data_IF_027583893406
#
_entry.id   IF_027583893406
#
_cell.length_a   1.000
_cell.length_b   1.000
_cell.length_c   1.000
_cell.angle_alpha   90.00
_cell.angle_beta   90.00
_cell.angle_gamma   90.00
#
_symmetry.space_group_name_H-M   'P 1'
#
loop_
_entity.id
_entity.type
_entity.pdbx_description
1 polymer ?
#
# COMPACT_ATOMS: atom_id res chain seq x y z
N UNK A 1 32.30 -48.81 -28.71
CA UNK A 1 30.69 -48.09 -28.19
C UNK A 1 30.14 -48.41 -27.25
N UNK A 2 30.22 -46.74 -26.10
CA UNK A 2 28.82 -46.07 -25.81
C UNK A 2 29.06 -44.92 -25.19
N UNK A 3 27.93 -44.06 -25.67
CA UNK A 3 28.35 -42.64 -24.83
C UNK A 3 27.27 -42.45 -23.47
N UNK A 4 28.33 -41.82 -22.70
CA UNK A 4 27.34 -41.36 -21.45
C UNK A 4 27.15 -39.78 -21.65
N UNK A 5 25.73 -39.75 -22.07
CA UNK A 5 25.10 -38.34 -21.75
C UNK A 5 25.25 -38.47 -20.39
N UNK A 6 24.75 -37.08 -19.87
CA UNK A 6 25.20 -36.66 -18.45
C UNK A 6 23.96 -35.81 -18.80
N UNK A 7 22.93 -36.33 -18.04
CA UNK A 7 21.27 -36.39 -18.02
C UNK A 7 21.48 -35.02 -16.58
N UNK A 8 21.46 -33.50 -17.36
CA UNK A 8 20.64 -32.45 -16.10
C UNK A 8 19.61 -32.36 -15.70
N UNK A 9 19.49 -33.40 -15.11
CA UNK A 9 17.93 -33.57 -13.76
C UNK A 9 17.58 -31.88 -13.58
N UNK A 10 16.96 -31.11 -14.42
CA UNK A 10 15.96 -29.82 -13.99
C UNK A 10 15.25 -30.57 -12.85
N UNK A 11 15.45 -30.11 -11.56
CA UNK A 11 14.45 -30.66 -10.06
C UNK A 11 13.65 -28.96 -10.64
N UNK A 12 12.14 -29.08 -10.66
CA UNK A 12 11.40 -28.21 -10.24
C UNK A 12 11.93 -27.30 -8.53
N UNK A 13 11.98 -25.97 -9.05
CA UNK A 13 12.27 -25.71 -7.46
C UNK A 13 10.58 -25.23 -6.78
N UNK A 14 9.77 -26.12 -6.51
CA UNK A 14 9.11 -26.14 -5.27
C UNK A 14 9.03 -24.97 -4.30
N UNK A 15 8.87 -23.64 -4.57
CA UNK A 15 8.34 -22.66 -3.58
C UNK A 15 7.08 -22.99 -2.82
N UNK A 16 7.25 -23.56 -1.72
CA UNK A 16 6.52 -24.26 -0.70
C UNK A 16 6.15 -22.92 -0.43
N UNK A 17 4.91 -22.40 -0.86
CA UNK A 17 4.31 -20.91 -0.39
C UNK A 17 4.06 -20.84 1.43
N UNK A 18 4.61 -19.87 1.61
CA UNK A 18 4.81 -19.83 3.10
C UNK A 18 3.14 -19.10 3.63
N UNK A 19 2.24 -20.05 4.40
CA UNK A 19 1.16 -19.49 4.52
C UNK A 19 1.28 -18.94 5.37
N UNK A 20 1.23 -17.22 5.65
CA UNK A 20 1.62 -16.44 6.87
C UNK A 20 0.03 -16.57 7.90
N UNK A 21 0.55 -17.08 8.87
CA UNK A 21 -0.45 -17.35 9.85
C UNK A 21 -1.04 -15.38 10.18
N UNK A 22 -1.71 -14.92 9.74
CA UNK A 22 -2.61 -13.90 9.66
C UNK A 22 -4.33 -14.03 9.03
N UNK A 23 -5.21 -14.25 9.08
CA UNK A 23 -6.48 -14.34 8.76
C UNK A 23 -6.83 -12.93 7.93
N UNK A 24 -8.01 -13.39 7.05
CA UNK A 24 -8.52 -12.47 6.20
C UNK A 24 -8.96 -10.94 7.08
N UNK A 25 -8.14 -10.09 6.45
CA UNK A 25 -8.81 -8.78 6.92
C UNK A 25 -10.20 -8.25 6.35
N UNK A 26 -11.05 -7.83 7.06
CA UNK A 26 -12.28 -7.48 6.31
C UNK A 26 -11.81 -5.66 6.07
N UNK A 27 -11.91 -5.88 4.57
CA UNK A 27 -11.78 -4.41 3.91
C UNK A 27 -10.71 -3.30 3.15
N UNK A 28 -9.45 -4.63 2.89
CA UNK A 28 -8.66 -3.90 2.25
C UNK A 28 -9.05 -5.12 0.67
N UNK A 29 -9.05 -4.00 -0.21
CA UNK A 29 -9.47 -4.62 -1.50
C UNK A 29 -8.13 -5.07 -2.23
N UNK A 30 -8.29 -6.63 -2.22
CA UNK A 30 -7.25 -7.31 -3.08
C UNK A 30 -7.00 -6.91 -4.37
N UNK A 31 -6.59 -6.97 -5.51
CA UNK A 31 -6.44 -7.21 -6.92
C UNK A 31 -6.69 -9.05 -7.12
N UNK A 32 -7.67 -8.78 -8.27
CA UNK A 32 -8.21 -10.16 -8.54
C UNK A 32 -6.70 -10.75 -8.85
N UNK A 33 -6.88 -12.10 -9.32
CA UNK A 33 -5.34 -12.87 -9.57
C UNK A 33 -5.67 -12.50 -11.24
N UNK A 34 -4.39 -11.93 -11.98
CA UNK A 34 -3.72 -11.65 -13.38
C UNK A 34 -4.56 -12.39 -14.04
N UNK A 35 -5.83 -12.17 -14.25
CA UNK A 35 -6.74 -12.48 -15.27
C UNK A 35 -7.73 -10.96 -16.01
N UNK A 36 -6.91 -10.43 -17.06
CA UNK A 36 -7.67 -9.43 -18.16
C UNK A 36 -8.70 -10.00 -18.37
N UNK A 37 -10.32 -8.96 -18.13
CA UNK A 37 -11.26 -9.26 -18.79
C UNK A 37 -12.12 -8.08 -18.88
N UNK A 38 -12.84 -8.22 -20.12
CA UNK A 38 -13.47 -7.24 -21.11
C UNK A 38 -12.49 -5.77 -21.20
N UNK A 39 -11.56 -6.60 -21.61
CA UNK A 39 -10.57 -5.29 -22.03
C UNK A 39 -9.96 -4.63 -20.76
N UNK A 40 -10.11 -4.98 -19.32
CA UNK A 40 -9.53 -4.30 -17.98
C UNK A 40 -8.64 -5.04 -17.92
N UNK A 41 -7.36 -4.72 -17.90
CA UNK A 41 -6.36 -5.40 -16.89
C UNK A 41 -5.97 -5.77 -15.45
N UNK A 42 -6.91 -5.20 -15.14
CA UNK A 42 -7.24 -5.42 -13.28
C UNK A 42 -8.93 -5.32 -13.09
N UNK A 43 -8.96 -6.37 -11.97
CA UNK A 43 -10.38 -6.14 -11.43
C UNK A 43 -10.19 -5.87 -9.53
N UNK A 44 -11.10 -5.68 -8.75
CA UNK A 44 -11.28 -5.56 -7.52
C UNK A 44 -12.25 -6.53 -7.20
N UNK A 45 -11.82 -7.03 -5.61
CA UNK A 45 -12.40 -8.16 -5.16
C UNK A 45 -13.43 -7.51 -4.32
N UNK A 46 -14.28 -7.37 -4.60
CA UNK A 46 -15.61 -6.81 -3.96
C UNK A 46 -16.63 -7.78 -3.50
N UNK A 47 -17.44 -7.22 -2.82
CA UNK A 47 -18.83 -8.07 -2.02
C UNK A 47 -19.70 -7.89 -3.18
N UNK A 48 -20.52 -8.75 -3.61
CA UNK A 48 -21.31 -9.47 -4.98
C UNK A 48 -21.87 -8.23 -5.13
N UNK A 49 -22.79 -7.70 -3.99
CA UNK A 49 -23.84 -6.40 -3.85
C UNK A 49 -22.81 -5.09 -4.68
N UNK A 50 -21.67 -5.11 -4.94
CA UNK A 50 -20.80 -3.92 -5.47
C UNK A 50 -20.10 -4.03 -6.51
N UNK A 51 -20.50 -4.71 -7.12
CA UNK A 51 -19.80 -4.69 -9.07
C UNK A 51 -21.47 -4.13 -9.66
N UNK A 52 -21.30 -3.23 -9.82
CA UNK A 52 -22.26 -2.29 -10.71
C UNK A 52 -21.70 -2.55 -12.32
N UNK A 53 -22.61 -3.64 -12.97
CA UNK A 53 -22.89 -3.96 -14.57
C UNK A 53 -22.43 -5.55 -14.83
N UNK A 54 -22.36 -5.83 -13.60
CA UNK A 54 -22.02 -7.51 -13.59
C UNK A 54 -20.99 -8.24 -14.10
N UNK A 55 -19.67 -7.35 -14.65
CA UNK A 55 -18.34 -8.17 -14.82
C UNK A 55 -18.07 -8.80 -13.49
N UNK A 56 -18.41 -9.58 -13.04
CA UNK A 56 -17.80 -10.23 -11.53
C UNK A 56 -17.38 -11.66 -12.12
N UNK A 57 -16.46 -11.55 -11.80
CA UNK A 57 -15.84 -13.27 -11.95
C UNK A 57 -15.79 -13.58 -10.40
N UNK A 58 -16.21 -15.03 -10.27
CA UNK A 58 -16.04 -15.61 -8.58
C UNK A 58 -14.28 -16.61 -8.70
N UNK A 59 -14.04 -16.43 -7.76
CA UNK A 59 -13.18 -17.33 -6.94
C UNK A 59 -11.60 -16.23 -7.99
N UNK A 60 -11.56 -15.57 -8.07
CA UNK A 60 -10.28 -14.42 -8.43
C UNK A 60 -9.76 -14.05 -7.33
N UNK A 61 -10.54 -13.89 -5.82
CA UNK A 61 -10.48 -13.71 -4.63
C UNK A 61 -10.04 -14.58 -3.90
N UNK A 62 -8.94 -15.31 -4.10
CA UNK A 62 -8.99 -16.84 -3.44
C UNK A 62 -8.49 -16.62 -1.99
N UNK A 63 -8.14 -15.46 -1.44
CA UNK A 63 -8.14 -15.01 0.08
C UNK A 63 -8.89 -14.72 1.06
N UNK A 64 -10.32 -14.39 0.40
CA UNK A 64 -11.37 -14.17 0.58
C UNK A 64 -12.48 -14.84 1.06
N UNK A 65 -13.89 -14.55 1.57
CA UNK A 65 -15.19 -15.46 1.55
C UNK A 65 -16.03 -15.63 0.05
N UNK A 66 -16.18 -16.56 0.21
CA UNK A 66 -17.17 -16.81 -1.33
C UNK A 66 -18.20 -15.98 -2.09
N UNK A 67 -18.48 -15.01 -1.16
CA UNK A 67 -19.44 -13.92 -1.39
C UNK A 67 -18.17 -12.24 -2.14
N UNK A 68 -17.21 -12.25 -2.45
CA UNK A 68 -16.45 -12.27 -2.87
C UNK A 68 -15.22 -12.03 -4.27
N UNK A 69 -16.48 -11.49 -5.45
CA UNK A 69 -15.96 -11.33 -6.87
C UNK A 69 -14.82 -10.69 -6.82
N UNK A 70 -14.32 -11.06 -7.66
CA UNK A 70 -13.63 -9.64 -8.51
C UNK A 70 -14.66 -9.36 -9.85
N UNK A 71 -14.77 -7.81 -9.72
CA UNK A 71 -15.20 -6.84 -10.09
C UNK A 71 -14.18 -5.52 -11.43
N UNK A 72 -14.71 -6.51 -12.53
CA UNK A 72 -14.04 -5.53 -13.75
C UNK A 72 -14.89 -4.37 -14.02
N UNK A 73 -15.98 -4.06 -13.43
CA UNK A 73 -16.86 -3.42 -13.93
C UNK A 73 -16.83 -2.08 -13.00
N UNK A 74 -17.88 -1.34 -12.54
CA UNK A 74 -17.88 0.22 -11.67
C UNK A 74 -18.28 -0.22 -10.47
N UNK A 75 -17.64 0.29 -9.11
CA UNK A 75 -17.90 -0.22 -8.05
C UNK A 75 -18.80 0.44 -7.05
N UNK A 76 -19.97 0.08 -6.91
CA UNK A 76 -20.98 1.35 -6.05
C UNK A 76 -20.75 1.49 -4.61
N UNK A 77 -19.84 0.32 -4.27
CA UNK A 77 -19.66 0.31 -2.31
C UNK A 77 -17.97 1.14 -2.57
N UNK A 78 -17.49 1.91 -3.38
CA UNK A 78 -16.23 2.44 -3.94
C UNK A 78 -16.14 4.00 -4.29
N UNK A 79 -18.02 4.42 -4.34
CA UNK A 79 -18.43 5.46 -5.48
C UNK A 79 -17.73 6.36 -4.26
N UNK A 80 -16.99 6.51 -3.77
CA UNK A 80 -16.48 8.14 -2.34
C UNK A 80 -15.69 9.08 -3.18
N UNK A 81 -14.30 7.94 -4.29
CA UNK A 81 -13.74 8.86 -4.57
C UNK A 81 -13.49 8.53 -6.29
N UNK A 82 -13.08 10.07 -6.31
CA UNK A 82 -13.08 10.22 -8.04
C UNK A 82 -11.18 9.52 -8.47
N UNK A 83 -10.92 10.22 -9.66
CA UNK A 83 -9.47 9.75 -10.13
C UNK A 83 -8.58 10.77 -9.87
N UNK A 84 -7.50 10.29 -9.89
CA UNK A 84 -6.02 11.58 -10.03
C UNK A 84 -5.38 11.61 -10.94
N UNK A 85 -5.09 12.23 -11.74
CA UNK A 85 -4.16 12.67 -12.95
C UNK A 85 -3.17 12.69 -12.48
N UNK A 86 -2.67 12.72 -11.42
CA UNK A 86 -0.78 12.63 -11.03
C UNK A 86 -0.18 12.22 -12.27
N UNK A 87 0.34 12.01 -13.54
CA UNK A 87 1.17 10.69 -13.98
C UNK A 87 1.92 10.57 -12.90
N UNK A 88 2.93 11.12 -12.60
CA UNK A 88 3.99 10.95 -11.43
C UNK A 88 3.64 10.32 -9.93
N UNK A 89 2.40 10.18 -9.88
CA UNK A 89 1.92 9.53 -8.49
C UNK A 89 1.61 8.13 -8.87
N UNK A 90 1.02 7.80 -9.75
CA UNK A 90 0.10 6.96 -10.59
C UNK A 90 2.07 5.84 -10.67
N UNK A 91 3.04 6.57 -11.77
CA UNK A 91 3.87 5.25 -12.30
C UNK A 91 4.48 5.09 -10.88
N UNK A 92 5.20 6.11 -10.10
CA UNK A 92 5.74 5.30 -8.60
C UNK A 92 4.73 4.94 -7.58
N UNK A 93 3.66 4.93 -7.45
CA UNK A 93 2.29 4.20 -6.83
C UNK A 93 2.76 2.93 -7.27
N UNK A 94 2.38 2.56 -8.72
CA UNK A 94 3.10 1.25 -9.43
C UNK A 94 4.24 0.47 -9.03
N UNK A 95 4.91 1.51 -9.32
CA UNK A 95 6.06 0.06 -8.75
C UNK A 95 6.44 0.35 -7.53
N UNK A 96 5.92 0.49 -6.30
CA UNK A 96 5.79 0.44 -5.28
C UNK A 96 5.23 -0.66 -4.64
N UNK A 97 3.75 -0.43 -5.28
CA UNK A 97 3.14 -1.91 -5.42
C UNK A 97 3.46 -3.11 -5.70
N UNK A 98 4.19 -2.82 -7.06
CA UNK A 98 4.87 -4.02 -7.41
C UNK A 98 5.94 -4.54 -6.42
N UNK A 99 6.53 -3.42 -5.96
CA UNK A 99 7.88 -3.64 -4.55
C UNK A 99 7.32 -4.43 -3.44
N UNK A 100 6.40 -4.22 -3.25
CA UNK A 100 5.13 -4.83 -2.15
C UNK A 100 5.56 -6.13 -2.25
N UNK A 101 4.46 -6.31 -3.64
CA UNK A 101 4.04 -7.93 -4.08
C UNK A 101 5.44 -8.77 -3.96
N UNK A 102 6.68 -8.29 -4.50
CA UNK A 102 8.11 -8.96 -4.43
C UNK A 102 8.93 -9.18 -2.92
N UNK A 103 8.08 -8.49 -1.78
CA UNK A 103 8.51 -8.18 -0.83
C UNK A 103 9.29 -7.84 -0.12
N UNK A 104 10.01 -6.35 -0.98
CA UNK A 104 11.01 -5.31 -1.18
C UNK A 104 10.60 -4.00 -0.15
N UNK A 105 8.97 -4.18 -0.01
CA UNK A 105 8.33 -3.06 0.57
C UNK A 105 7.45 -3.35 1.26
N UNK A 106 7.48 -3.34 2.99
CA UNK A 106 6.60 -3.66 3.31
C UNK A 106 5.03 -2.48 3.30
N UNK A 107 4.01 -2.52 2.81
CA UNK A 107 2.91 -1.78 3.24
C UNK A 107 1.65 -1.89 4.19
N UNK A 108 1.46 -1.39 5.34
CA UNK A 108 0.55 -1.83 6.20
C UNK A 108 -0.97 -1.80 5.41
N UNK A 109 -1.16 -3.24 5.67
CA UNK A 109 -2.77 -3.46 5.40
C UNK A 109 -3.55 -2.86 6.31
N UNK A 110 -3.37 -2.84 7.59
CA UNK A 110 -4.08 -2.48 8.72
C UNK A 110 -3.85 -0.62 8.97
N UNK A 111 -4.51 -0.34 10.18
CA UNK A 111 -4.34 0.78 10.50
C UNK A 111 -3.95 0.48 12.01
N UNK A 112 -2.70 1.38 12.71
CA UNK A 112 -2.25 1.18 13.73
C UNK A 112 -2.98 1.02 14.74
N UNK A 113 -4.31 2.19 15.05
CA UNK A 113 -5.95 1.80 16.07
C UNK A 113 -6.19 0.65 15.38
N UNK A 114 -6.74 -0.63 15.93
CA UNK A 114 -7.83 -1.50 15.65
C UNK A 114 -9.16 -1.16 15.46
N UNK A 115 -9.61 0.80 15.99
CA UNK A 115 -10.98 1.17 15.79
C UNK A 115 -11.01 1.65 13.69
N UNK A 116 -9.52 1.45 13.37
CA UNK A 116 -9.32 1.32 11.98
C UNK A 116 -10.20 0.58 11.27
N UNK A 117 -9.67 -0.85 12.10
CA UNK A 117 -9.97 -1.98 11.64
C UNK A 117 -11.07 -2.93 11.22
N UNK A 118 -11.72 -2.03 12.22
CA UNK A 118 -13.10 -3.11 12.31
C UNK A 118 -14.33 -1.89 12.85
N UNK A 119 -15.31 -1.04 11.90
CA UNK A 119 -15.66 -1.34 10.28
C UNK A 119 -14.22 -1.09 9.75
N UNK A 120 -13.63 -1.17 8.71
CA UNK A 120 -12.49 -1.30 7.92
C UNK A 120 -12.73 -0.18 7.10
N UNK A 121 -12.14 0.98 7.09
CA UNK A 121 -12.11 2.56 6.30
C UNK A 121 -11.97 2.68 4.89
N UNK A 122 -10.59 1.59 4.73
CA UNK A 122 -9.95 1.66 3.74
C UNK A 122 -8.68 2.34 3.13
N UNK A 123 -8.36 3.40 3.91
CA UNK A 123 -7.20 4.26 4.65
C UNK A 123 -6.08 3.71 4.64
N UNK A 124 -5.51 2.76 4.58
CA UNK A 124 -3.85 2.03 5.15
C UNK A 124 -3.47 2.16 3.75
N UNK A 125 -2.15 1.75 4.55
CA UNK A 125 -0.95 2.56 3.72
C UNK A 125 -0.81 1.53 1.84
N UNK A 126 -1.22 0.09 2.25
CA UNK A 126 -1.41 -0.66 1.04
C UNK A 126 -2.81 0.01 0.28
N UNK A 127 -3.66 0.24 1.04
CA UNK A 127 -4.75 0.72 0.11
C UNK A 127 -4.60 2.01 -0.71
N UNK A 128 -4.30 2.68 0.06
CA UNK A 128 -3.46 4.63 -0.68
C UNK A 128 -2.44 4.09 -1.75
N UNK A 129 -1.79 3.54 -1.76
CA UNK A 129 -0.61 3.17 -3.02
C UNK A 129 -1.31 2.11 -3.84
N UNK A 130 -2.20 0.88 -3.84
CA UNK A 130 -2.68 0.57 -4.59
C UNK A 130 -4.01 1.47 -5.11
N UNK A 131 -4.88 2.32 -4.55
CA UNK A 131 -5.54 2.96 -4.86
C UNK A 131 -5.23 4.55 -6.19
N UNK A 132 -3.95 4.40 -5.45
CA UNK A 132 -3.16 5.95 -6.62
C UNK A 132 -2.54 5.12 -7.90
N UNK A 133 -2.24 3.86 -8.03
CA UNK A 133 -1.60 3.33 -8.80
C UNK A 133 -2.72 2.92 -9.74
N UNK A 134 -3.82 2.61 -9.61
CA UNK A 134 -5.32 2.55 -10.58
C UNK A 134 -5.29 3.83 -11.01
N UNK A 135 -4.61 5.15 -10.62
CA UNK A 135 -5.44 6.39 -10.67
C UNK A 135 -6.29 6.85 -10.23
N UNK A 136 -6.63 6.51 -9.15
CA UNK A 136 -7.87 7.00 -8.17
C UNK A 136 -7.39 7.69 -6.86
N UNK A 137 -7.98 8.85 -6.68
CA UNK A 137 -8.07 9.15 -5.47
C UNK A 137 -8.41 8.05 -3.94
N UNK A 138 -7.43 8.43 -3.08
CA UNK A 138 -7.51 7.55 -1.76
C UNK A 138 -8.18 7.83 -0.76
N UNK A 139 -8.58 6.92 -0.21
CA UNK A 139 -9.25 6.92 1.30
C UNK A 139 -8.63 7.53 2.18
N UNK A 140 -9.35 8.90 2.94
CA UNK A 140 -8.45 9.02 4.08
C UNK A 140 -9.48 8.86 5.61
N UNK A 141 -8.56 8.11 6.79
CA UNK A 141 -8.96 8.00 7.59
C UNK A 141 -10.46 8.62 8.16
N UNK A 142 -11.03 7.76 8.97
CA UNK A 142 -12.37 8.56 9.36
C UNK A 142 -13.01 7.65 10.70
N UNK A 143 -12.35 6.95 11.62
CA UNK A 143 -12.10 6.27 12.36
C UNK A 143 -12.34 6.65 13.56
N UNK A 144 -11.96 8.12 13.75
CA UNK A 144 -11.80 8.98 14.92
C UNK A 144 -11.63 10.22 14.70
N UNK A 145 -12.61 11.25 16.27
CA UNK A 145 -13.31 12.72 15.95
C UNK A 145 -12.21 13.25 14.72
N UNK A 146 -11.17 13.77 14.81
CA UNK A 146 -10.09 14.54 14.46
C UNK A 146 -9.71 13.95 12.80
N UNK A 147 -10.07 12.52 12.33
CA UNK A 147 -10.00 12.29 11.21
C UNK A 147 -10.98 12.83 10.42
N UNK A 148 -11.17 13.23 9.07
CA UNK A 148 -11.96 14.09 8.18
C UNK A 148 -12.72 12.66 7.17
N UNK A 149 -12.37 11.44 6.97
CA UNK A 149 -12.59 10.95 5.89
C UNK A 149 -12.79 11.56 4.65
N UNK A 150 -13.55 10.86 3.79
CA UNK A 150 -13.38 11.43 2.46
C UNK A 150 -11.84 10.97 1.57
N UNK A 151 -11.97 11.61 0.52
CA UNK A 151 -10.65 11.44 0.25
C UNK A 151 -9.61 12.38 -0.47
N UNK A 152 -8.44 11.89 -1.27
CA UNK A 152 -7.43 13.15 -1.83
C UNK A 152 -6.47 12.13 -2.70
N UNK A 153 -6.17 12.66 -3.72
CA UNK A 153 -4.68 12.73 -4.38
C UNK A 153 -3.60 12.44 -3.79
N UNK A 154 -2.69 11.52 -3.97
CA UNK A 154 -1.15 11.10 -3.68
C UNK A 154 -0.81 11.87 -4.07
N UNK A 155 0.72 12.39 -3.36
CA UNK A 155 1.32 13.73 -4.56
C UNK A 155 2.84 13.09 -5.03
N UNK A 156 2.87 13.03 -6.26
CA UNK A 156 3.84 12.15 -6.82
C UNK A 156 5.47 12.09 -6.11
N UNK A 157 6.02 13.56 -5.57
CA UNK A 157 7.28 13.98 -5.39
C UNK A 157 6.88 13.17 -3.86
N UNK A 158 6.22 12.61 -2.88
CA UNK A 158 6.35 12.20 -1.82
C UNK A 158 6.49 10.60 -2.47
N UNK A 159 5.41 10.06 -3.56
CA UNK A 159 5.74 8.43 -3.80
C UNK A 159 7.17 8.33 -4.61
N UNK A 160 7.30 9.35 -5.37
CA UNK A 160 9.02 9.13 -6.10
C UNK A 160 10.20 9.16 -4.86
N UNK A 161 9.42 9.59 -3.80
CA UNK A 161 10.90 9.41 -2.96
C UNK A 161 10.73 8.17 -2.07
N UNK A 162 9.64 8.06 -1.95
CA UNK A 162 8.99 6.52 -1.22
C UNK A 162 9.84 5.42 -1.57
N UNK A 163 9.43 5.50 -3.11
CA UNK A 163 10.42 4.42 -4.11
C UNK A 163 11.71 4.43 -4.00
N UNK A 164 12.50 6.01 -3.85
CA UNK A 164 13.81 6.24 -4.26
C UNK A 164 14.36 5.42 -2.43
N UNK A 165 13.76 5.83 -1.21
CA UNK A 165 14.41 5.51 -0.02
C UNK A 165 14.40 3.84 -0.01
N UNK A 166 13.17 3.07 -0.41
CA UNK A 166 12.72 1.77 -0.50
C UNK A 166 13.99 1.25 -1.39
N UNK A 167 13.99 1.51 -2.57
CA UNK A 167 15.47 0.73 -3.80
C UNK A 167 16.29 0.84 -2.70
N UNK A 168 17.30 2.12 -2.20
CA UNK A 168 18.41 2.46 -1.59
C UNK A 168 18.60 1.75 -0.33
N UNK A 169 17.27 1.46 0.68
CA UNK A 169 17.34 0.63 1.66
C UNK A 169 17.75 -0.69 1.49
N UNK A 170 17.62 -1.34 0.30
CA UNK A 170 16.90 -2.40 0.28
C UNK A 170 18.60 -2.27 -0.97
N UNK A 171 19.31 -2.17 -1.81
CA UNK A 171 20.22 -2.25 -2.30
C UNK A 171 21.27 -2.42 -1.23
N UNK A 172 21.56 -1.54 -0.11
CA UNK A 172 22.37 -1.54 0.71
C UNK A 172 22.22 -2.74 1.94
N UNK A 173 21.35 -2.90 2.54
CA UNK A 173 20.82 -3.73 3.50
C UNK A 173 20.18 -5.11 3.10
N UNK A 174 19.83 -5.41 1.86
CA UNK A 174 18.72 -6.53 1.96
C UNK A 174 17.28 -6.49 2.04
N UNK A 175 16.90 -5.53 2.71
CA UNK A 175 15.98 -5.58 3.59
C UNK A 175 14.87 -4.34 3.13
N UNK A 176 13.65 -4.68 3.49
CA UNK A 176 12.69 -3.89 3.16
C UNK A 176 12.50 -2.68 4.06
N UNK A 177 11.79 -1.60 4.09
CA UNK A 177 10.87 -0.97 4.73
C UNK A 177 9.69 -0.66 5.01
N UNK A 178 9.26 -0.57 6.45
CA UNK A 178 7.89 -0.82 6.78
C UNK A 178 6.83 0.68 6.45
N UNK A 179 6.14 0.82 5.50
CA UNK A 179 5.30 1.91 5.87
C UNK A 179 4.02 1.88 6.30
N UNK A 180 3.89 2.57 7.11
CA UNK A 180 2.74 2.95 8.27
C UNK A 180 1.58 3.67 8.10
N UNK A 181 1.45 4.57 7.65
CA UNK A 181 0.67 5.65 7.11
C UNK A 181 0.91 6.41 6.17
N UNK A 182 0.07 6.62 5.16
CA UNK A 182 -0.36 7.68 4.28
C UNK A 182 -1.37 8.94 4.10
N UNK A 183 -1.96 8.63 3.57
CA UNK A 183 -3.39 9.54 4.15
C UNK A 183 -4.77 9.15 4.77
N UNK A 184 -4.24 8.05 5.39
CA UNK A 184 -5.05 7.42 6.78
C UNK A 184 -4.55 7.64 7.66
N UNK A 185 -4.53 6.85 8.93
CA UNK A 185 -4.96 6.83 10.22
C UNK A 185 -4.87 8.10 11.39
N UNK A 186 -5.11 8.45 12.27
CA UNK A 186 -5.52 8.88 13.60
C UNK A 186 -4.87 10.15 13.27
N UNK A 187 -4.77 11.30 13.02
CA UNK A 187 -4.15 12.35 13.15
C UNK A 187 -4.75 13.47 13.54
N UNK A 188 -4.23 14.94 14.17
CA UNK A 188 -4.77 16.03 14.40
C UNK A 188 -5.63 16.62 13.14
N UNK A 189 -6.56 17.55 13.16
CA UNK A 189 -7.44 17.84 12.33
C UNK A 189 -6.74 18.58 10.96
N UNK A 190 -5.61 18.94 11.71
CA UNK A 190 -4.60 20.03 10.06
C UNK A 190 -3.50 18.96 9.89
N UNK A 191 -3.63 18.21 10.34
CA UNK A 191 -2.14 16.97 9.44
C UNK A 191 -2.01 17.03 8.06
N UNK A 192 -1.00 16.97 7.64
CA UNK A 192 -0.28 16.60 6.11
C UNK A 192 -0.93 15.26 5.70
N UNK A 193 -0.92 14.13 6.51
CA UNK A 193 -1.74 13.11 6.20
C UNK A 193 -2.86 13.20 5.70
N UNK A 194 -4.20 13.97 5.70
CA UNK A 194 -5.16 14.49 4.73
C UNK A 194 -5.08 15.50 3.71
N UNK A 195 -4.07 15.67 3.27
CA UNK A 195 -3.42 16.38 2.19
C UNK A 195 -2.78 15.31 1.12
N UNK A 196 -2.86 13.86 1.69
CA UNK A 196 -1.98 12.94 0.69
C UNK A 196 -0.76 13.47 0.15
N UNK A 197 0.06 14.09 1.17
CA UNK A 197 1.77 14.83 1.06
C UNK A 197 2.78 14.44 2.13
N UNK A 198 2.08 13.21 2.32
CA UNK A 198 2.90 13.14 4.11
C UNK A 198 3.12 10.90 3.94
N UNK A 199 4.02 10.69 4.55
CA UNK A 199 3.85 9.10 4.75
C UNK A 199 4.22 9.79 6.60
N UNK A 200 4.33 7.94 7.24
CA UNK A 200 4.90 7.79 8.52
C UNK A 200 6.04 6.44 8.34
N UNK A 201 6.87 6.14 8.00
CA UNK A 201 8.00 5.00 8.14
C UNK A 201 8.15 4.54 9.20
N UNK A 202 8.37 3.21 10.10
CA UNK A 202 8.78 3.05 10.52
C UNK A 202 10.35 2.44 10.55
N UNK A 203 11.14 3.08 11.50
CA UNK A 203 12.61 3.53 11.81
C UNK A 203 13.36 2.36 12.58
N UNK A 204 12.78 1.57 12.61
CA UNK A 204 13.06 -0.07 13.57
C UNK A 204 13.22 -0.86 12.90
N UNK A 205 12.18 -1.03 12.60
CA UNK A 205 12.20 -2.58 11.61
C UNK A 205 11.94 -2.70 9.94
N UNK A 206 12.73 -3.27 9.61
CA UNK A 206 13.56 -4.50 10.11
C UNK A 206 14.95 -4.58 10.98
N UNK A 207 15.06 -2.89 10.40
CA UNK A 207 16.21 -2.72 11.38
C UNK A 207 16.59 -1.10 11.69
N UNK A 208 17.17 -0.69 12.60
CA UNK A 208 17.26 0.40 13.28
C UNK A 208 17.70 0.99 11.85
N UNK A 209 17.25 2.49 11.16
CA UNK A 209 17.52 3.10 10.36
C UNK A 209 17.09 4.83 10.35
N UNK A 210 16.61 5.24 11.74
CA UNK A 210 15.88 6.26 12.09
C UNK A 210 16.95 7.31 11.90
N UNK A 211 17.98 7.73 12.05
CA UNK A 211 19.11 8.49 12.25
C UNK A 211 18.91 9.00 10.04
N UNK A 212 19.35 8.10 9.59
CA UNK A 212 18.65 8.30 7.82
C UNK A 212 18.16 8.32 7.00
N UNK A 213 16.90 7.84 8.04
CA UNK A 213 15.90 8.02 7.07
C UNK A 213 15.11 9.52 7.56
N UNK A 214 15.43 10.17 8.67
CA UNK A 214 15.40 11.18 8.82
C UNK A 214 16.50 12.59 8.16
N UNK A 215 17.42 12.09 7.64
CA UNK A 215 18.45 12.59 7.34
C UNK A 215 17.82 12.76 5.71
N UNK A 216 17.51 11.59 5.09
CA UNK A 216 16.86 11.45 3.75
C UNK A 216 15.76 12.50 3.71
N UNK A 217 14.67 12.50 4.70
CA UNK A 217 13.78 13.21 4.49
C UNK A 217 13.87 14.73 4.63
N UNK A 218 14.86 15.85 5.62
CA UNK A 218 15.10 16.83 5.74
C UNK A 218 16.06 17.23 4.11
N UNK A 219 16.50 16.21 3.83
CA UNK A 219 17.57 16.49 2.35
C UNK A 219 16.30 16.57 0.93
N UNK A 220 14.71 16.40 0.87
CA UNK A 220 13.83 16.32 0.64
C UNK A 220 13.19 17.91 0.41
N UNK A 221 12.41 18.05 -0.37
CA UNK A 221 11.58 19.75 -0.43
C UNK A 221 10.18 19.16 0.81
N UNK A 222 10.35 19.68 1.59
CA UNK A 222 9.85 19.10 3.00
C UNK A 222 9.22 20.54 3.94
N UNK A 223 7.81 20.31 4.74
CA UNK A 223 6.97 21.39 4.87
C UNK A 223 6.53 21.17 6.24
N UNK A 224 6.73 19.50 6.63
CA UNK A 224 7.01 19.00 7.94
C UNK A 224 8.17 17.46 8.18
N UNK A 225 8.53 17.60 9.17
CA UNK A 225 9.30 16.48 9.59
C UNK A 225 9.42 16.56 10.90
N UNK A 226 8.78 15.03 11.66
CA UNK A 226 9.08 14.44 12.76
C UNK A 226 9.21 13.30 13.01
N UNK A 227 10.39 13.28 14.23
CA UNK A 227 11.02 11.94 14.18
C UNK A 227 11.54 11.62 15.68
N UNK A 228 12.07 10.60 16.65
CA UNK A 228 12.38 10.53 17.68
C UNK A 228 13.32 11.98 18.05
N UNK A 229 12.88 12.64 19.10
CA UNK A 229 13.86 13.32 19.90
C UNK A 229 13.32 14.69 18.72
N UNK A 230 12.41 15.23 18.25
CA UNK A 230 12.01 16.54 17.16
C UNK A 230 10.95 17.12 18.29
N UNK A 231 10.45 18.07 18.14
CA UNK A 231 9.30 18.96 18.75
C UNK A 231 8.13 19.00 18.63
N UNK A 232 7.78 18.02 17.73
CA UNK A 232 6.59 17.17 17.41
C UNK A 232 5.76 15.94 18.66
N UNK A 233 6.58 15.77 19.22
CA UNK A 233 6.36 14.48 20.31
C UNK A 233 6.16 12.97 19.63
N UNK A 234 5.83 11.80 20.70
CA UNK A 234 5.25 10.78 19.91
C UNK A 234 5.43 10.43 18.78
N UNK A 235 6.91 10.19 18.07
CA UNK A 235 6.95 9.54 17.38
C UNK A 235 8.33 9.02 17.56
N UNK A 236 8.52 8.27 17.85
CA UNK A 236 9.54 7.14 19.07
C UNK A 236 9.99 6.54 17.87
N UNK A 237 9.18 5.56 17.19
CA UNK A 237 9.38 4.91 16.56
C UNK A 237 9.32 5.00 14.81
N UNK A 238 8.90 6.27 14.28
CA UNK A 238 8.62 6.17 12.88
C UNK A 238 9.46 7.89 12.69
N UNK A 239 9.51 8.30 11.81
CA UNK A 239 9.71 9.32 10.99
C UNK A 239 8.47 10.10 9.78
N UNK A 240 7.92 10.32 10.28
CA UNK A 240 6.95 11.49 9.49
C UNK A 240 7.15 12.50 8.71
N UNK A 241 7.16 12.68 7.27
CA UNK A 241 7.54 13.21 6.31
C UNK A 241 6.45 14.03 5.81
N UNK A 242 5.93 14.97 5.88
CA UNK A 242 5.48 15.79 4.74
C UNK A 242 6.11 16.84 3.87
N UNK A 243 5.23 16.54 2.45
CA UNK A 243 6.21 17.04 1.30
C UNK A 243 5.41 18.46 0.99
N UNK A 244 6.20 19.70 0.19
CA UNK A 244 5.95 20.74 -0.13
C UNK A 244 4.99 20.60 -1.21
#
# INVERSE_FOLDING_TARGET
MLQKLVGISLLPCLVLGQVFPGGPFPGGIQSCYNTPSNGQPYGECLQDDCCEGGVAISNLCPNYANNIRCCFSRNRCTTGCGACYDVEAKDYACRILAMHERGEIRLKSDHFSADGNNPYDGASALSNVRDTCYGRQVKRSNYCAAAPGGCVCLKGSMLRAMHTYAVNFRAQYGQSIDINAIAGSCHSSTSWHYQGNTWDISCSTPRNHCTALRDFCLAQNIVEACYPGSSCGGHETWVHCAFA
#
